data_IF_313275816736
#
_entry.id   IF_313275816736
#
_cell.length_a   1.000
_cell.length_b   1.000
_cell.length_c   1.000
_cell.angle_alpha   90.00
_cell.angle_beta   90.00
_cell.angle_gamma   90.00
#
_symmetry.space_group_name_H-M   'P 1'
#
loop_
_entity.id
_entity.type
_entity.pdbx_description
1 polymer ?
#
# COMPACT_ATOMS: atom_id res chain seq x y z
N UNK A 1 48.66 -60.29 -38.17
CA UNK A 1 49.99 -59.77 -37.86
C UNK A 1 49.52 -58.27 -38.82
N UNK A 2 49.61 -56.87 -39.08
CA UNK A 2 48.32 -55.99 -38.59
C UNK A 2 47.56 -55.23 -39.63
N UNK A 3 47.21 -54.43 -39.32
CA UNK A 3 47.09 -52.73 -38.77
C UNK A 3 45.52 -52.20 -38.85
N UNK A 4 45.01 -51.90 -37.91
CA UNK A 4 44.69 -50.64 -37.61
C UNK A 4 44.10 -49.50 -38.16
N UNK A 5 42.74 -49.10 -37.99
CA UNK A 5 42.40 -47.51 -37.46
C UNK A 5 41.84 -46.63 -38.55
N UNK A 6 40.69 -46.13 -37.99
CA UNK A 6 39.97 -45.16 -37.81
C UNK A 6 38.68 -45.20 -37.43
N UNK A 7 37.76 -45.64 -36.48
CA UNK A 7 36.69 -45.16 -36.19
C UNK A 7 36.48 -43.91 -35.78
N UNK A 8 35.72 -42.87 -36.84
CA UNK A 8 35.40 -41.58 -36.63
C UNK A 8 34.55 -40.90 -35.70
N UNK A 9 34.37 -41.22 -34.16
CA UNK A 9 32.60 -40.46 -33.32
C UNK A 9 32.14 -39.53 -34.01
N UNK A 10 31.16 -39.33 -34.34
CA UNK A 10 30.44 -38.37 -34.40
C UNK A 10 29.74 -37.85 -32.87
N UNK A 11 30.80 -37.32 -32.12
CA UNK A 11 30.65 -36.91 -31.22
C UNK A 11 31.27 -35.22 -31.70
N UNK A 12 30.35 -34.26 -30.47
CA UNK A 12 30.78 -32.71 -30.23
C UNK A 12 30.60 -31.86 -31.41
N UNK A 13 29.28 -31.53 -31.32
CA UNK A 13 28.64 -30.46 -32.05
C UNK A 13 27.23 -29.60 -31.39
N UNK A 14 27.79 -29.66 -29.86
CA UNK A 14 26.56 -28.87 -29.17
C UNK A 14 28.03 -28.36 -27.77
N UNK A 15 28.61 -28.12 -28.66
CA UNK A 15 29.79 -26.80 -27.72
C UNK A 15 29.86 -25.44 -27.77
N UNK A 16 29.84 -24.58 -26.93
CA UNK A 16 30.19 -23.22 -26.47
C UNK A 16 29.63 -22.18 -27.42
N UNK A 17 27.55 -22.18 -26.65
CA UNK A 17 27.74 -20.76 -26.77
C UNK A 17 29.00 -20.06 -25.50
N UNK A 18 29.73 -18.77 -26.39
CA UNK A 18 30.91 -18.44 -25.67
C UNK A 18 30.74 -17.64 -24.44
N UNK A 19 30.96 -18.09 -23.35
CA UNK A 19 30.92 -17.44 -21.55
C UNK A 19 30.71 -15.89 -22.14
N UNK A 20 31.10 -15.40 -22.80
CA UNK A 20 30.72 -13.77 -23.12
C UNK A 20 29.00 -13.57 -23.13
N UNK A 21 28.78 -14.32 -23.88
CA UNK A 21 26.99 -13.92 -24.40
C UNK A 21 26.52 -14.79 -23.41
N UNK A 22 26.44 -15.84 -22.46
CA UNK A 22 26.16 -15.72 -21.19
C UNK A 22 26.05 -14.95 -20.84
N UNK A 23 27.14 -13.96 -20.32
CA UNK A 23 27.48 -12.67 -19.19
C UNK A 23 26.41 -11.57 -19.55
N UNK A 24 26.67 -11.44 -20.95
CA UNK A 24 25.52 -9.80 -21.27
C UNK A 24 24.20 -10.42 -20.70
N UNK A 25 23.76 -11.57 -21.47
CA UNK A 25 22.13 -12.12 -21.30
C UNK A 25 22.01 -12.13 -19.60
N UNK A 26 22.64 -12.15 -18.40
CA UNK A 26 22.84 -12.47 -16.97
C UNK A 26 22.64 -10.93 -17.02
N UNK A 27 23.57 -10.02 -17.13
CA UNK A 27 23.51 -8.57 -16.78
C UNK A 27 22.19 -7.48 -17.63
N UNK A 28 21.84 -8.14 -18.28
CA UNK A 28 20.53 -7.76 -19.24
C UNK A 28 19.49 -7.94 -18.11
N UNK A 29 19.54 -9.27 -17.97
CA UNK A 29 18.52 -9.75 -16.92
C UNK A 29 18.25 -8.78 -15.30
N UNK A 30 19.58 -8.40 -14.91
CA UNK A 30 20.02 -7.82 -13.52
C UNK A 30 19.53 -6.20 -13.58
N UNK A 31 19.62 -5.73 -15.27
CA UNK A 31 19.04 -4.70 -15.37
C UNK A 31 17.25 -4.44 -15.65
N UNK A 32 16.87 -5.77 -15.83
CA UNK A 32 15.43 -5.72 -15.72
C UNK A 32 15.08 -5.62 -14.35
N UNK A 33 15.47 -5.64 -13.08
CA UNK A 33 15.23 -5.25 -11.57
C UNK A 33 15.27 -4.18 -11.93
N UNK A 34 14.32 -3.44 -12.82
CA UNK A 34 14.19 -1.81 -12.84
C UNK A 34 14.04 -1.23 -11.51
N UNK A 35 14.26 0.05 -11.24
CA UNK A 35 13.76 0.81 -9.94
C UNK A 35 12.43 0.34 -10.18
N UNK A 36 11.99 0.14 -9.01
CA UNK A 36 10.47 -0.55 -9.19
C UNK A 36 9.48 1.18 -8.47
N UNK A 37 8.59 1.27 -9.38
CA UNK A 37 8.56 2.78 -9.64
C UNK A 37 7.70 3.25 -8.42
N UNK A 38 8.00 4.44 -7.99
CA UNK A 38 6.92 4.69 -6.83
C UNK A 38 5.89 4.02 -6.58
N UNK A 39 4.69 4.13 -8.29
CA UNK A 39 3.48 3.51 -8.01
C UNK A 39 3.61 2.11 -8.02
N UNK A 40 4.59 1.31 -8.47
CA UNK A 40 4.79 -0.33 -8.89
C UNK A 40 4.78 -0.62 -7.11
N UNK A 41 5.68 -0.07 -6.79
CA UNK A 41 5.77 -0.16 -5.04
C UNK A 41 4.38 0.01 -4.38
N UNK A 42 3.61 1.32 -4.67
CA UNK A 42 1.99 1.65 -3.99
C UNK A 42 1.62 0.47 -4.44
N UNK A 43 1.44 -0.26 -5.36
CA UNK A 43 0.83 -1.07 -6.06
C UNK A 43 0.85 -2.53 -5.13
N UNK A 44 2.39 -2.79 -5.11
CA UNK A 44 2.43 -3.82 -4.20
C UNK A 44 2.53 -3.64 -3.19
N UNK A 45 2.80 -2.72 -2.76
CA UNK A 45 1.92 -2.73 -1.17
C UNK A 45 1.00 -2.48 -0.50
N UNK A 46 -0.75 -2.15 -1.50
CA UNK A 46 -1.58 -2.44 -1.66
C UNK A 46 -2.21 -3.26 -1.45
N UNK A 47 -1.70 -4.10 -2.93
CA UNK A 47 -2.08 -6.01 -2.81
C UNK A 47 -1.56 -6.73 -1.37
N UNK A 48 -0.68 -6.18 -0.72
CA UNK A 48 0.16 -6.74 0.37
C UNK A 48 -0.90 -6.48 1.89
N UNK A 49 -1.17 -5.62 1.64
CA UNK A 49 -2.47 -5.05 3.14
C UNK A 49 -3.78 -5.65 2.64
N UNK A 50 -4.17 -6.19 1.53
CA UNK A 50 -6.01 -6.18 1.29
C UNK A 50 -6.36 -6.44 2.20
N UNK A 51 -7.71 -6.35 3.31
CA UNK A 51 -7.91 -7.32 4.05
C UNK A 51 -7.45 -7.12 5.23
N UNK A 52 -6.72 -6.29 5.50
CA UNK A 52 -5.76 -6.36 6.87
C UNK A 52 -6.48 -4.56 7.31
N UNK A 53 -7.08 -5.03 8.10
CA UNK A 53 -7.68 -3.69 9.51
C UNK A 53 -6.53 -3.11 10.34
N UNK A 54 -6.70 -1.87 10.21
CA UNK A 54 -5.42 -1.06 10.56
C UNK A 54 -6.55 0.33 11.89
N UNK A 55 -6.90 -0.78 13.52
CA UNK A 55 -7.52 -0.01 14.34
C UNK A 55 -6.56 1.51 14.46
N UNK A 56 -7.14 2.48 14.69
CA UNK A 56 -6.27 3.36 15.29
C UNK A 56 -7.47 4.26 15.90
N UNK A 57 -6.95 5.44 16.99
CA UNK A 57 -7.85 6.46 17.66
C UNK A 57 -7.37 7.58 17.34
N UNK A 58 -8.65 8.45 17.58
CA UNK A 58 -8.59 10.32 17.22
C UNK A 58 -9.22 10.68 18.27
N UNK A 59 -8.13 11.62 19.04
CA UNK A 59 -8.87 12.54 19.91
C UNK A 59 -9.21 14.01 19.66
N UNK A 60 -10.29 14.50 18.90
CA UNK A 60 -10.88 15.61 18.47
C UNK A 60 -11.05 16.85 19.47
N UNK A 61 -10.64 17.91 19.48
CA UNK A 61 -10.99 18.83 20.29
C UNK A 61 -11.53 20.22 19.16
N UNK A 62 -11.48 21.05 20.02
CA UNK A 62 -12.25 22.69 19.38
C UNK A 62 -10.81 22.88 18.16
N UNK A 63 -9.39 22.33 18.13
CA UNK A 63 -8.48 22.45 17.20
C UNK A 63 -8.71 21.48 16.01
N UNK A 64 -8.51 22.16 14.87
CA UNK A 64 -8.83 21.60 13.53
C UNK A 64 -7.05 20.40 13.54
N UNK A 65 -7.31 18.90 13.33
CA UNK A 65 -6.24 18.03 13.51
C UNK A 65 -6.49 17.18 12.15
N UNK A 66 -5.36 16.23 12.07
CA UNK A 66 -5.62 15.34 10.97
C UNK A 66 -4.13 14.13 11.35
N UNK A 67 -4.86 12.82 11.13
CA UNK A 67 -4.64 11.57 10.64
C UNK A 67 -4.00 11.20 9.27
N UNK A 68 -2.41 11.25 9.08
CA UNK A 68 -1.82 10.96 7.87
C UNK A 68 -1.43 9.70 7.58
N UNK A 69 -1.76 8.99 6.52
CA UNK A 69 -1.93 7.84 6.02
C UNK A 69 -0.91 7.47 5.05
N UNK A 70 -0.36 8.92 4.70
CA UNK A 70 0.75 8.20 3.78
C UNK A 70 2.12 8.55 3.90
N UNK A 71 2.17 9.65 5.07
CA UNK A 71 3.44 9.75 6.01
C UNK A 71 3.65 9.08 6.85
N UNK A 72 2.59 8.10 7.24
CA UNK A 72 2.73 7.63 8.93
C UNK A 72 2.49 5.93 8.62
N UNK A 73 3.60 4.97 8.82
CA UNK A 73 3.15 3.78 8.65
C UNK A 73 1.51 3.29 8.37
N UNK A 74 1.65 2.80 7.78
CA UNK A 74 2.69 1.70 6.86
C UNK A 74 2.95 2.65 5.09
N UNK A 75 2.07 3.54 4.96
CA UNK A 75 2.47 4.75 4.56
C UNK A 75 1.43 4.23 2.91
N UNK A 76 0.09 3.95 3.46
CA UNK A 76 -0.25 3.59 2.59
C UNK A 76 -2.00 3.92 2.27
N UNK A 77 -2.84 4.22 1.40
CA UNK A 77 -4.01 4.52 2.03
C UNK A 77 -4.91 3.69 2.39
N UNK A 78 -6.02 3.58 3.25
CA UNK A 78 -7.06 2.63 2.95
C UNK A 78 -8.05 2.93 2.19
N UNK A 79 -8.45 1.76 1.49
CA UNK A 79 -9.93 1.41 0.86
C UNK A 79 -11.30 1.69 1.64
N UNK A 80 -11.28 1.29 3.22
CA UNK A 80 -12.21 1.29 3.95
C UNK A 80 -12.15 1.60 5.31
N UNK A 81 -13.06 2.95 5.96
CA UNK A 81 -13.11 2.89 7.04
C UNK A 81 -14.14 2.74 7.98
N UNK A 82 -14.18 2.94 9.39
CA UNK A 82 -15.72 2.14 9.86
C UNK A 82 -15.20 3.26 11.22
N UNK A 83 -16.19 4.22 11.41
CA UNK A 83 -15.51 5.32 12.75
C UNK A 83 -16.90 4.84 13.55
N UNK A 84 -16.12 5.06 14.76
CA UNK A 84 -17.12 5.17 16.33
C UNK A 84 -16.56 6.33 17.38
N UNK A 85 -17.91 7.29 17.39
CA UNK A 85 -17.53 8.11 18.25
C UNK A 85 -17.62 7.68 19.56
N UNK A 86 -16.83 7.29 20.22
CA UNK A 86 -16.90 7.06 21.91
C UNK A 86 -16.95 8.19 23.09
N UNK A 87 -17.31 9.35 22.47
CA UNK A 87 -16.66 10.58 22.97
C UNK A 87 -18.26 11.04 23.40
N UNK A 88 -18.25 12.36 24.47
CA UNK A 88 -19.41 12.71 24.83
C UNK A 88 -19.78 13.33 24.06
N UNK A 89 -19.19 14.47 22.88
CA UNK A 89 -19.51 15.11 21.64
C UNK A 89 -19.69 15.14 19.76
N UNK A 90 -20.17 15.59 19.58
CA UNK A 90 -20.40 15.79 18.28
C UNK A 90 -18.72 15.89 17.50
N UNK A 91 -18.46 15.02 16.36
CA UNK A 91 -17.21 15.51 15.89
C UNK A 91 -16.92 15.98 14.47
N UNK A 92 -16.75 16.33 13.78
CA UNK A 92 -16.96 16.97 12.19
C UNK A 92 -15.36 16.04 11.25
N UNK A 93 -15.39 15.22 10.53
CA UNK A 93 -14.49 14.29 10.38
C UNK A 93 -14.54 14.85 8.78
N UNK A 94 -13.32 14.81 7.90
CA UNK A 94 -13.61 15.02 6.27
C UNK A 94 -11.99 13.55 6.15
N UNK A 95 -12.59 13.36 4.89
CA UNK A 95 -11.49 12.57 3.86
C UNK A 95 -10.68 13.03 2.96
N UNK A 96 -9.80 13.29 2.82
CA UNK A 96 -8.91 13.33 1.76
C UNK A 96 -8.85 15.21 1.73
N UNK A 97 -10.29 15.80 1.46
CA UNK A 97 -10.54 17.02 1.49
C UNK A 97 -11.07 17.30 2.65
N UNK A 98 -10.72 18.67 3.12
CA UNK A 98 -10.90 19.16 4.64
C UNK A 98 -12.16 19.69 4.76
N UNK A 99 -12.91 20.18 3.51
CA UNK A 99 -14.17 20.91 3.48
C UNK A 99 -15.02 20.29 3.14
N UNK A 100 -15.03 18.93 2.96
CA UNK A 100 -16.16 17.62 2.52
C UNK A 100 -16.75 16.86 4.03
N UNK A 101 -16.94 17.53 5.23
CA UNK A 101 -17.04 16.67 6.39
C UNK A 101 -18.54 16.17 6.49
N UNK A 102 -18.42 15.28 7.40
CA UNK A 102 -19.67 14.76 8.02
C UNK A 102 -19.29 15.30 9.27
N UNK A 103 -20.80 15.06 10.34
CA UNK A 103 -20.61 15.02 11.98
C UNK A 103 -21.07 13.45 12.00
N UNK A 104 -20.15 13.04 13.10
CA UNK A 104 -20.26 11.87 14.06
C UNK A 104 -20.85 11.95 15.20
N UNK A 105 -22.13 12.20 15.82
CA UNK A 105 -22.77 11.94 16.93
C UNK A 105 -22.20 11.35 18.10
N UNK A 106 -22.48 11.55 19.45
CA UNK A 106 -22.41 10.67 20.29
C UNK A 106 -22.85 9.25 20.23
N UNK A 107 -21.91 8.10 20.36
CA UNK A 107 -22.57 6.55 19.89
C UNK A 107 -22.58 6.88 18.40
N UNK A 108 -22.28 7.33 17.60
CA UNK A 108 -22.92 6.99 16.77
C UNK A 108 -21.79 6.32 15.45
N UNK A 109 -22.48 5.49 14.28
CA UNK A 109 -20.52 4.61 14.03
C UNK A 109 -21.33 5.27 12.31
N UNK A 110 -20.17 5.31 11.41
CA UNK A 110 -19.86 5.39 9.73
C UNK A 110 -18.99 4.40 9.53
N UNK A 111 -18.99 4.11 8.40
CA UNK A 111 -18.97 3.24 7.97
C UNK A 111 -18.57 3.97 6.19
N UNK A 112 -17.15 3.99 5.56
CA UNK A 112 -16.98 4.66 4.32
C UNK A 112 -16.56 3.30 3.55
N UNK A 113 -16.72 3.29 2.59
CA UNK A 113 -16.04 2.51 1.34
C UNK A 113 -15.64 3.01 0.53
N UNK A 114 -14.59 2.85 -0.06
CA UNK A 114 -14.15 3.26 -1.51
C UNK A 114 -12.69 2.43 -2.42
N UNK A 115 -13.44 1.01 -2.15
CA UNK A 115 -13.50 -0.17 -3.24
C UNK A 115 -13.58 0.30 -4.22
N UNK A 116 -12.92 -0.07 -5.27
CA UNK A 116 -12.84 0.28 -6.65
C UNK A 116 -12.93 1.85 -6.87
N UNK A 117 -12.68 2.80 -5.81
CA UNK A 117 -12.33 4.20 -6.35
C UNK A 117 -10.69 5.05 -6.52
N UNK A 118 -10.76 5.80 -7.81
CA UNK A 118 -9.40 6.39 -8.08
C UNK A 118 -8.66 6.50 -7.07
N UNK A 119 -9.15 6.84 -5.94
CA UNK A 119 -8.60 7.35 -4.63
C UNK A 119 -9.25 7.18 -3.72
N UNK A 120 -8.11 6.10 -2.30
CA UNK A 120 -8.26 5.87 -1.33
C UNK A 120 -8.10 6.93 0.02
N UNK A 121 -8.69 6.34 1.12
CA UNK A 121 -8.65 7.26 2.19
C UNK A 121 -7.02 7.70 2.51
N UNK A 122 -6.21 9.14 2.58
CA UNK A 122 -5.20 9.36 2.79
C UNK A 122 -4.79 10.14 3.95
N UNK A 123 -5.99 11.03 4.03
CA UNK A 123 -5.75 11.50 5.32
C UNK A 123 -7.43 11.80 5.94
N UNK A 124 -7.04 12.29 7.10
CA UNK A 124 -8.36 12.03 7.94
C UNK A 124 -8.56 13.37 8.90
N UNK A 125 -9.22 14.34 8.02
CA UNK A 125 -9.12 15.78 9.49
C UNK A 125 -10.82 15.36 10.74
N UNK A 126 -10.23 15.75 11.54
CA UNK A 126 -10.98 15.73 12.48
C UNK A 126 -11.11 17.42 13.84
N UNK A 127 -12.22 17.24 13.87
CA UNK A 127 -12.61 18.66 14.76
C UNK A 127 -13.92 18.64 15.38
N UNK A 128 -13.23 19.40 17.14
CA UNK A 128 -15.11 19.36 17.66
C UNK A 128 -15.12 20.58 17.41
N UNK A 129 -16.20 21.25 18.08
CA UNK A 129 -16.57 22.66 18.60
C UNK A 129 -15.56 23.30 19.58
N UNK A 130 -15.79 24.52 20.03
CA UNK A 130 -15.10 25.29 20.62
C UNK A 130 -15.34 24.79 22.22
N UNK A 131 -14.46 24.31 23.17
CA UNK A 131 -14.92 23.56 24.14
C UNK A 131 -15.41 22.15 24.53
N UNK A 132 -15.51 21.43 23.28
CA UNK A 132 -15.79 20.27 23.26
C UNK A 132 -14.98 19.20 23.03
N UNK A 133 -15.02 17.68 23.03
CA UNK A 133 -14.08 16.46 23.05
C UNK A 133 -14.50 15.60 22.78
N UNK A 134 -14.53 14.97 21.90
CA UNK A 134 -14.35 13.53 20.97
C UNK A 134 -13.46 12.44 21.07
N UNK A 135 -13.41 11.03 21.63
CA UNK A 135 -12.64 9.99 21.11
C UNK A 135 -13.60 9.15 19.80
N UNK A 136 -12.47 9.16 18.62
CA UNK A 136 -13.28 8.30 17.97
C UNK A 136 -12.21 7.39 17.78
N UNK A 137 -12.62 6.17 17.96
CA UNK A 137 -12.02 5.19 17.49
C UNK A 137 -12.78 5.00 15.95
N UNK A 138 -11.31 4.55 15.03
CA UNK A 138 -11.44 4.28 13.59
C UNK A 138 -10.57 3.35 12.98
N UNK A 139 -11.27 1.85 12.82
CA UNK A 139 -10.51 1.08 11.44
C UNK A 139 -10.45 1.02 10.23
N UNK A 140 -9.35 0.86 10.01
CA UNK A 140 -9.49 1.11 8.31
C UNK A 140 -8.89 -0.11 7.57
N UNK A 141 -9.27 -0.56 6.96
CA UNK A 141 -8.57 -1.59 5.79
C UNK A 141 -8.37 -1.23 4.03
N UNK A 142 -7.38 -1.67 3.90
CA UNK A 142 -6.75 -1.46 2.67
C UNK A 142 -7.00 -2.62 1.69
#
# INVERSE_FOLDING_TARGET
MPEKGITTTYGEAMGAIPQALAVIIMLVAVAAIAPVSQQAQALAHAQAYQGIADPRTVNANGAFRWLDLKNGPPYTPWLGAYFINDGPDPVEIALNYPDDRFTLKPGETVTVNRSGAREGIAVIFYVCGSGKTATVRVTGEY
#
